data_IF_699454603214
#
_entry.id   IF_699454603214
#
_cell.length_a   1.000
_cell.length_b   1.000
_cell.length_c   1.000
_cell.angle_alpha   90.00
_cell.angle_beta   90.00
_cell.angle_gamma   90.00
#
_symmetry.space_group_name_H-M   'P 1'
#
loop_
_entity.id
_entity.type
_entity.pdbx_description
1 polymer ?
#
# COMPACT_ATOMS: atom_id res chain seq x y z
N UNK A 1 16.15 11.03 0.98
CA UNK A 1 15.94 10.73 -0.39
C UNK A 1 14.21 10.16 -0.38
N UNK A 2 13.48 9.94 -0.83
CA UNK A 2 12.46 9.74 -0.61
C UNK A 2 12.12 8.19 0.62
N UNK A 3 12.89 7.38 0.03
CA UNK A 3 13.07 6.40 0.70
C UNK A 3 12.96 6.78 2.21
N UNK A 4 14.27 7.28 3.03
CA UNK A 4 14.05 8.23 4.44
C UNK A 4 12.77 8.55 4.78
N UNK A 5 12.01 8.98 3.70
CA UNK A 5 10.81 9.41 4.20
C UNK A 5 9.08 8.75 4.34
N UNK A 6 9.22 7.37 3.57
CA UNK A 6 8.54 6.31 4.05
C UNK A 6 9.56 5.74 4.86
N UNK A 7 10.67 5.44 5.07
CA UNK A 7 10.77 4.78 6.67
C UNK A 7 10.10 5.23 7.90
N UNK A 8 10.40 6.78 8.03
CA UNK A 8 9.77 7.47 9.01
C UNK A 8 8.48 7.40 9.06
N UNK A 9 7.98 7.46 7.47
CA UNK A 9 6.05 7.36 7.68
C UNK A 9 5.89 6.06 8.51
N UNK A 10 6.23 4.77 7.87
CA UNK A 10 6.32 3.36 8.34
C UNK A 10 6.61 3.30 10.16
N UNK A 11 7.49 3.85 10.42
CA UNK A 11 7.81 3.99 12.03
C UNK A 11 6.56 4.64 12.78
N UNK A 12 5.90 5.99 12.35
CA UNK A 12 4.65 6.62 12.72
C UNK A 12 3.62 5.85 12.62
N UNK A 13 3.83 5.14 11.31
CA UNK A 13 2.15 3.91 11.50
C UNK A 13 2.25 3.16 12.51
N UNK A 14 3.40 2.57 12.82
CA UNK A 14 3.59 1.65 13.96
C UNK A 14 3.71 2.24 15.27
N UNK A 15 3.79 3.54 15.19
CA UNK A 15 3.64 3.78 16.97
C UNK A 15 2.12 4.01 16.75
N UNK A 16 1.17 4.27 15.64
CA UNK A 16 -0.24 4.58 15.82
C UNK A 16 -0.72 3.35 16.28
N UNK A 17 -0.40 2.09 15.86
CA UNK A 17 -0.88 0.92 15.70
C UNK A 17 -0.66 0.61 17.07
N UNK A 18 0.86 1.04 18.24
CA UNK A 18 1.17 0.52 19.15
C UNK A 18 0.29 0.99 19.95
N UNK A 19 -0.30 2.25 19.78
CA UNK A 19 -1.28 3.26 20.79
C UNK A 19 -2.85 2.89 20.20
N UNK A 20 -3.00 1.64 19.34
CA UNK A 20 -4.35 1.41 19.23
C UNK A 20 -5.03 1.75 18.54
N UNK A 21 -4.22 3.02 17.12
CA UNK A 21 -5.05 4.07 16.47
C UNK A 21 -4.82 3.18 15.14
N UNK A 22 -5.75 2.67 14.20
CA UNK A 22 -6.27 1.97 13.19
C UNK A 22 -6.01 3.33 11.54
N UNK A 23 -5.35 3.33 10.77
CA UNK A 23 -4.88 4.12 9.84
C UNK A 23 -6.20 4.20 9.26
N UNK A 24 -6.52 5.58 8.27
CA UNK A 24 -7.57 5.22 7.07
C UNK A 24 -7.16 4.58 6.23
N UNK A 25 -7.72 5.03 5.15
CA UNK A 25 -7.86 4.38 3.68
C UNK A 25 -6.83 5.37 3.11
N UNK A 26 -6.82 6.75 3.51
CA UNK A 26 -5.59 7.59 2.93
C UNK A 26 -4.33 7.42 3.58
N UNK A 27 -3.99 7.01 5.02
CA UNK A 27 -2.81 6.18 5.58
C UNK A 27 -2.28 5.21 4.86
N UNK A 28 -2.88 4.31 5.02
CA UNK A 28 -2.41 3.48 3.79
C UNK A 28 -2.39 3.47 2.40
N UNK A 29 -3.19 4.17 1.81
CA UNK A 29 -2.61 4.51 0.01
C UNK A 29 -1.36 5.38 0.08
N UNK A 30 -1.08 6.38 1.05
CA UNK A 30 0.02 7.21 1.40
C UNK A 30 1.21 5.95 1.25
N UNK A 31 1.11 5.38 2.17
CA UNK A 31 1.98 4.12 2.68
C UNK A 31 2.29 3.42 1.20
N UNK A 32 1.44 3.05 0.74
CA UNK A 32 1.68 1.78 -0.30
C UNK A 32 2.34 2.52 -1.78
N UNK A 33 1.55 3.99 -1.51
CA UNK A 33 2.33 4.65 -3.25
C UNK A 33 3.78 4.78 -2.77
N UNK A 34 4.26 5.20 -1.50
CA UNK A 34 5.71 5.49 -0.70
C UNK A 34 6.60 4.05 -1.61
N UNK A 35 6.30 3.08 -0.68
CA UNK A 35 7.20 2.16 -1.11
C UNK A 35 7.37 1.84 -2.86
N UNK A 36 5.76 1.78 -3.02
CA UNK A 36 5.94 1.85 -4.82
C UNK A 36 7.23 2.71 -5.71
N UNK A 37 7.20 4.00 -5.21
CA UNK A 37 8.02 5.20 -5.19
C UNK A 37 9.75 4.77 -5.16
N UNK A 38 9.86 3.99 -4.27
CA UNK A 38 11.18 3.89 -3.82
C UNK A 38 11.78 2.68 -4.04
N UNK A 39 10.44 1.89 -5.05
CA UNK A 39 10.73 0.43 -5.28
C UNK A 39 11.05 -0.70 -4.79
N UNK A 40 10.34 -0.61 -3.46
CA UNK A 40 9.76 -1.73 -2.43
C UNK A 40 8.72 -2.14 -2.64
N UNK A 41 8.60 -3.32 -3.79
CA UNK A 41 7.34 -3.69 -4.13
C UNK A 41 6.64 -4.80 -2.68
N UNK A 42 7.62 -5.58 -2.34
CA UNK A 42 7.20 -6.53 -1.17
C UNK A 42 6.30 -5.90 0.09
N UNK A 43 6.90 -4.49 0.22
CA UNK A 43 6.48 -3.88 1.64
C UNK A 43 5.01 -3.16 0.83
N UNK A 44 5.02 -2.40 -0.10
CA UNK A 44 3.75 -1.90 -0.46
C UNK A 44 2.87 -3.24 -0.57
N UNK A 45 2.80 -4.41 -1.32
CA UNK A 45 1.92 -5.28 -1.29
C UNK A 45 1.67 -5.67 0.35
N UNK A 46 2.19 -5.84 1.09
CA UNK A 46 2.76 -6.08 2.75
C UNK A 46 1.39 -4.87 3.13
N UNK A 47 1.48 -4.14 3.16
CA UNK A 47 0.67 -2.80 3.41
C UNK A 47 -0.56 -2.75 2.88
N UNK A 48 -0.65 -3.28 1.60
CA UNK A 48 -2.37 -3.54 1.06
C UNK A 48 -2.86 -4.81 1.55
N UNK A 49 -1.94 -5.62 2.24
CA UNK A 49 -3.02 -6.97 3.05
C UNK A 49 -3.05 -7.02 4.09
N UNK A 50 -2.29 -5.92 4.82
CA UNK A 50 -2.49 -5.24 5.97
C UNK A 50 -3.85 -4.53 6.21
N UNK A 51 -4.25 -3.58 5.05
CA UNK A 51 -5.34 -2.68 5.38
C UNK A 51 -6.86 -3.73 4.71
N UNK A 52 -6.69 -4.46 4.07
CA UNK A 52 -7.80 -5.59 3.71
C UNK A 52 -7.89 -6.40 5.06
N UNK A 53 -7.19 -7.01 5.73
CA UNK A 53 -7.07 -7.94 7.24
C UNK A 53 -7.50 -7.14 8.01
N UNK A 54 -7.30 -5.55 8.29
CA UNK A 54 -7.67 -4.55 9.03
C UNK A 54 -9.17 -4.55 9.12
N UNK A 55 -9.90 -4.95 8.24
CA UNK A 55 -11.39 -4.38 7.56
C UNK A 55 -11.49 -2.89 7.06
N UNK A 56 -10.18 -2.08 6.71
CA UNK A 56 -10.08 -0.73 6.00
C UNK A 56 -10.09 -0.92 4.64
N UNK A 57 -11.24 -0.22 4.04
CA UNK A 57 -11.64 -0.69 2.41
C UNK A 57 -11.29 0.28 1.49
N UNK A 58 -10.13 -0.77 0.80
CA UNK A 58 -9.56 0.02 0.04
C UNK A 58 -10.27 0.99 -1.75
N UNK A 59 -9.89 1.71 -1.78
CA UNK A 59 -10.38 3.52 -2.68
C UNK A 59 -9.64 2.82 -4.18
N UNK A 60 -10.52 3.10 -5.08
CA UNK A 60 -9.90 3.10 -6.39
C UNK A 60 -8.48 4.11 -6.23
N UNK A 61 -8.23 5.01 -6.04
CA UNK A 61 -7.06 5.20 -5.31
C UNK A 61 -5.83 4.13 -4.89
N UNK A 62 -6.31 3.78 -3.88
CA UNK A 62 -5.44 2.01 -3.95
C UNK A 62 -5.63 1.39 -4.68
N UNK A 63 -6.24 1.31 -5.40
CA UNK A 63 -6.04 -0.03 -6.63
C UNK A 63 -5.33 0.75 -8.01
N UNK A 64 -5.74 2.12 -8.05
CA UNK A 64 -4.54 3.02 -9.06
C UNK A 64 -3.30 3.20 -8.89
N UNK A 65 -2.86 2.84 -7.62
CA UNK A 65 -1.40 2.91 -7.04
C UNK A 65 -1.09 1.23 -7.01
N UNK A 66 -1.74 0.36 -6.90
CA UNK A 66 -1.05 -0.89 -6.98
C UNK A 66 -0.96 -1.35 -8.21
N UNK A 67 -1.82 -0.90 -9.60
CA UNK A 67 -2.00 -1.31 -10.66
C UNK A 67 -0.47 -0.55 -11.66
N UNK A 68 -0.12 0.62 -11.43
CA UNK A 68 0.53 1.44 -11.96
C UNK A 68 1.81 0.92 -11.22
N UNK A 69 2.05 0.64 -10.29
CA UNK A 69 3.00 -0.24 -9.40
C UNK A 69 3.81 -1.13 -9.72
N UNK A 70 2.96 -2.11 -10.16
CA UNK A 70 3.02 -3.58 -10.34
C UNK A 70 3.35 -3.65 -12.01
N UNK A 71 2.66 -2.70 -12.29
CA UNK A 71 2.73 -3.04 -14.32
C UNK A 71 4.00 -2.36 -14.55
N UNK A 72 4.57 -0.78 -13.60
CA UNK A 72 6.03 -0.16 -14.25
C UNK A 72 7.07 -1.24 -13.36
N UNK A 73 6.84 -2.54 -12.47
CA UNK A 73 7.84 -3.40 -12.23
C UNK A 73 7.63 -4.52 -13.16
N UNK A 74 6.70 -4.86 -14.09
CA UNK A 74 6.31 -6.20 -15.10
C UNK A 74 6.09 -6.88 -14.26
N UNK A 75 5.57 -7.05 -12.55
CA UNK A 75 4.83 -7.86 -11.90
C UNK A 75 3.17 -8.06 -12.25
N UNK A 76 3.11 -8.69 -13.52
CA UNK A 76 1.69 -8.89 -14.23
C UNK A 76 0.88 -9.47 -13.80
N UNK A 77 1.56 -10.95 -12.94
CA UNK A 77 0.57 -11.87 -12.66
C UNK A 77 -0.08 -11.05 -11.25
N UNK A 78 0.58 -10.26 -10.58
CA UNK A 78 -0.27 -9.84 -9.34
C UNK A 78 -1.01 -8.28 -9.82
N UNK A 79 -0.61 -7.66 -10.57
CA UNK A 79 -1.69 -6.83 -11.25
C UNK A 79 -3.01 -7.23 -11.87
N UNK A 80 -2.56 -8.07 -12.24
CA UNK A 80 -4.15 -9.01 -12.79
C UNK A 80 -4.86 -9.44 -11.50
N UNK A 81 -4.32 -10.12 -10.56
CA UNK A 81 -5.00 -10.39 -9.32
C UNK A 81 -5.85 -9.05 -8.89
N UNK A 82 -5.13 -7.95 -8.50
CA UNK A 82 -5.59 -6.88 -7.97
C UNK A 82 -6.60 -6.29 -9.08
N UNK A 83 -6.72 -6.54 -10.20
CA UNK A 83 -7.53 -5.84 -10.95
C UNK A 83 -8.91 -6.67 -11.31
N UNK A 84 -8.94 -8.06 -11.15
CA UNK A 84 -9.79 -8.73 -10.48
C UNK A 84 -10.57 -8.73 -9.14
N UNK A 85 -9.81 -8.21 -8.36
CA UNK A 85 -10.09 -7.92 -7.09
C UNK A 85 -10.79 -6.73 -7.01
N UNK A 86 -10.82 -5.73 -7.80
CA UNK A 86 -11.22 -4.21 -7.96
C UNK A 86 -12.72 -4.74 -8.73
N UNK A 87 -12.77 -5.93 -9.47
CA UNK A 87 -14.32 -5.86 -10.24
C UNK A 87 -15.20 -6.75 -9.63
N UNK A 88 -14.48 -7.34 -8.35
CA UNK A 88 -15.72 -7.87 -7.28
C UNK A 88 -16.80 -7.30 -6.84
#
# INVERSE_FOLDING_TARGET
CKSKRVEDAMELFLDMSQRGLVGDTVTYSTLIQGFFQTGDCDNAQGVFKQMVSGGVPPSIMTYNILLDGLCKKGELENALAIFHDLQK
#
